data_IF_881101917342
#
_entry.id   IF_881101917342
#
_cell.length_a   1.000
_cell.length_b   1.000
_cell.length_c   1.000
_cell.angle_alpha   90.00
_cell.angle_beta   90.00
_cell.angle_gamma   90.00
#
_symmetry.space_group_name_H-M   'P 1'
#
loop_
_entity.id
_entity.type
_entity.pdbx_description
1 polymer ?
#
# COMPACT_ATOMS: atom_id res chain seq x y z
N UNK A 1 -11.36 16.23 4.95
CA UNK A 1 -11.34 15.68 3.60
C UNK A 1 -9.53 15.89 3.27
N UNK A 2 -9.15 14.73 3.47
CA UNK A 2 -7.87 15.21 2.50
C UNK A 2 -7.66 14.08 1.56
N UNK A 3 -6.90 15.41 0.50
CA UNK A 3 -6.73 14.64 -0.80
C UNK A 3 -5.78 14.19 -0.98
N UNK A 4 -5.46 13.58 -1.72
CA UNK A 4 -3.90 12.78 -2.16
C UNK A 4 -3.97 13.41 -3.35
N UNK A 5 -2.73 13.90 -3.51
CA UNK A 5 -2.58 15.16 -4.67
C UNK A 5 -1.41 14.76 -5.44
N UNK A 6 -0.87 13.88 -6.57
CA UNK A 6 -0.37 13.25 -7.00
C UNK A 6 -0.03 13.79 -8.83
N UNK A 7 1.30 13.33 -9.49
CA UNK A 7 1.45 13.71 -10.89
C UNK A 7 1.04 12.84 -11.25
N UNK A 8 -0.34 12.35 -11.45
CA UNK A 8 -0.94 11.21 -12.44
C UNK A 8 -0.42 10.79 -13.86
N UNK A 9 0.34 11.43 -14.41
CA UNK A 9 0.74 11.23 -15.74
C UNK A 9 1.23 10.39 -16.35
N UNK A 10 2.48 9.65 -15.32
CA UNK A 10 3.81 9.21 -15.81
C UNK A 10 3.91 8.03 -15.57
N UNK A 11 2.68 7.36 -14.92
CA UNK A 11 2.48 5.92 -14.05
C UNK A 11 1.66 5.16 -15.04
N UNK A 12 1.90 3.82 -15.71
CA UNK A 12 1.25 2.52 -16.18
C UNK A 12 -0.10 2.55 -15.38
N UNK A 13 -1.31 2.84 -16.43
CA UNK A 13 -2.79 2.22 -15.34
C UNK A 13 -2.45 1.50 -14.77
N UNK A 14 -3.06 0.63 -13.29
CA UNK A 14 -3.09 -0.77 -13.51
C UNK A 14 -3.88 -1.16 -14.17
N UNK A 15 -3.87 -1.82 -15.19
CA UNK A 15 -4.77 -2.82 -15.95
C UNK A 15 -5.57 -3.68 -15.79
N UNK A 16 -4.75 -4.39 -14.44
CA UNK A 16 -5.54 -5.40 -14.12
C UNK A 16 -5.09 -5.55 -12.82
N UNK A 17 -5.82 -5.78 -11.48
CA UNK A 17 -6.09 -6.75 -10.37
C UNK A 17 -6.27 -8.06 -10.53
N UNK A 18 -5.43 -9.09 -10.34
CA UNK A 18 -5.63 -10.10 -9.69
C UNK A 18 -5.70 -10.81 -8.08
N UNK A 19 -6.75 -11.51 -8.23
CA UNK A 19 -7.17 -11.90 -6.18
C UNK A 19 -6.02 -13.12 -6.39
N UNK A 20 -5.59 -13.62 -6.03
CA UNK A 20 -4.41 -14.55 -5.72
C UNK A 20 -5.20 -15.52 -4.42
N UNK A 21 -4.58 -15.98 -3.79
CA UNK A 21 -3.94 -17.40 -2.56
C UNK A 21 -3.02 -17.99 -2.46
N UNK A 22 -1.81 -17.50 -2.93
CA UNK A 22 -0.33 -17.26 -2.98
C UNK A 22 0.81 -16.93 -2.23
N UNK A 23 -0.04 -15.89 -0.94
CA UNK A 23 1.28 -15.31 -0.16
C UNK A 23 2.09 -14.42 -1.43
N UNK A 24 1.22 -13.76 -2.22
CA UNK A 24 1.96 -12.69 -2.89
C UNK A 24 1.17 -11.21 -3.00
N UNK A 25 1.22 -10.50 -2.40
CA UNK A 25 1.10 -8.80 -2.69
C UNK A 25 1.89 -8.24 -2.83
N UNK A 26 1.72 -7.52 -4.39
CA UNK A 26 2.86 -7.17 -5.06
C UNK A 26 2.07 -5.78 -6.04
N UNK A 27 2.64 -4.47 -6.19
CA UNK A 27 2.51 -3.77 -7.34
C UNK A 27 3.85 -3.01 -7.68
N UNK A 28 4.86 -3.58 -8.47
CA UNK A 28 5.61 -3.38 -9.25
C UNK A 28 5.20 -1.32 -10.16
N UNK A 29 5.91 -0.36 -9.80
CA UNK A 29 6.06 0.21 -10.45
C UNK A 29 5.95 0.22 -12.12
N UNK A 30 4.92 0.84 -12.85
CA UNK A 30 4.89 0.71 -13.55
C UNK A 30 4.54 -0.71 -14.66
N UNK A 31 4.29 -1.97 -13.91
CA UNK A 31 4.59 -3.17 -14.54
C UNK A 31 2.10 -3.25 -14.60
N UNK A 32 1.68 -1.99 -14.47
CA UNK A 32 0.38 -2.24 -15.00
C UNK A 32 -1.05 -3.45 -13.80
N UNK A 33 -0.03 -4.18 -13.26
CA UNK A 33 -0.25 -5.37 -12.69
C UNK A 33 -0.40 -5.04 -10.79
N UNK A 34 -1.60 -5.35 -10.33
CA UNK A 34 -1.55 -5.74 -8.57
C UNK A 34 -2.11 -6.90 -8.41
N UNK A 35 -0.97 -7.36 -7.82
CA UNK A 35 -1.34 -8.89 -7.12
C UNK A 35 -1.55 -8.42 -5.58
N UNK A 36 -3.17 -9.32 -5.57
CA UNK A 36 -3.69 -8.96 -3.93
C UNK A 36 -4.00 -10.74 -3.33
N UNK A 37 -3.80 -10.91 -2.58
CA UNK A 37 -3.70 -12.14 -1.66
C UNK A 37 -5.02 -11.67 0.00
N UNK A 38 -6.01 -11.38 -0.63
CA UNK A 38 -6.74 -11.79 0.41
C UNK A 38 -6.48 -12.32 1.61
N UNK A 39 -6.12 -13.23 1.85
CA UNK A 39 -5.60 -13.74 3.04
C UNK A 39 -4.42 -13.75 3.67
N UNK A 40 -3.27 -13.09 2.81
CA UNK A 40 -1.70 -12.73 3.59
C UNK A 40 -1.96 -11.51 4.84
N UNK A 41 -1.66 -11.53 5.72
CA UNK A 41 -1.48 -10.95 6.31
C UNK A 41 -0.82 -10.80 7.42
N UNK A 42 0.04 -10.31 6.62
CA UNK A 42 1.69 -10.49 7.69
C UNK A 42 1.66 -9.25 8.58
N UNK A 43 2.29 -9.77 9.51
CA UNK A 43 2.43 -8.78 11.01
C UNK A 43 3.60 -7.71 10.85
N UNK A 44 2.85 -6.58 10.92
CA UNK A 44 3.59 -4.75 11.35
C UNK A 44 3.60 -4.18 12.26
N UNK A 45 4.35 -3.24 11.94
CA UNK A 45 4.39 -2.39 13.19
C UNK A 45 3.85 -1.42 13.63
N UNK A 46 2.70 -0.61 14.27
CA UNK A 46 1.62 0.05 14.32
C UNK A 46 2.14 0.60 15.09
N UNK A 47 1.53 2.31 15.30
CA UNK A 47 1.06 2.92 16.75
C UNK A 47 1.01 2.40 17.39
N UNK A 48 0.06 1.60 17.85
CA UNK A 48 -1.06 0.58 18.81
C UNK A 48 -0.37 -1.02 19.01
N UNK A 49 1.16 -0.88 18.44
CA UNK A 49 1.94 -2.06 18.45
C UNK A 49 1.83 -2.94 17.00
N UNK A 50 2.39 -4.39 17.47
CA UNK A 50 2.51 -5.08 16.16
C UNK A 50 1.12 -5.63 16.17
N UNK A 51 0.88 -5.88 15.07
CA UNK A 51 -0.08 -6.69 14.20
C UNK A 51 -0.60 -6.92 13.03
N UNK A 52 -1.38 -8.28 12.67
CA UNK A 52 -1.50 -8.76 10.90
C UNK A 52 -2.23 -7.04 10.14
N UNK A 53 -1.58 -7.16 9.09
CA UNK A 53 -1.68 -6.25 8.61
C UNK A 53 -3.54 -7.08 7.76
N UNK A 54 -4.65 -5.71 7.81
CA UNK A 54 -5.80 -6.01 6.90
C UNK A 54 -5.66 -6.20 5.55
N UNK A 55 -6.55 -6.89 4.96
CA UNK A 55 -6.71 -6.89 3.65
C UNK A 55 -6.70 -5.50 2.82
N UNK A 56 -7.96 -4.74 3.70
CA UNK A 56 -7.72 -2.89 3.35
C UNK A 56 -6.69 -2.16 3.21
N UNK A 57 -5.69 -2.74 4.13
CA UNK A 57 -4.17 -2.30 4.08
C UNK A 57 -3.27 -2.79 3.17
N UNK A 58 -3.46 -3.87 3.17
CA UNK A 58 -2.64 -4.50 1.61
C UNK A 58 -3.27 -3.80 1.25
N UNK A 59 -4.73 -3.46 0.48
CA UNK A 59 -5.18 -2.82 -0.86
C UNK A 59 -4.74 -2.15 -0.93
N UNK A 60 -4.54 -0.95 -0.28
CA UNK A 60 -3.90 0.19 0.25
C UNK A 60 -2.56 0.43 -0.59
N UNK A 61 -1.76 -0.38 0.44
CA UNK A 61 -0.47 -0.43 0.10
C UNK A 61 -0.71 -0.72 -1.87
N UNK A 62 -0.79 -1.48 -2.17
CA UNK A 62 -0.07 -2.18 -3.72
C UNK A 62 -0.93 -1.05 -4.81
N UNK A 63 -2.51 -0.91 -4.17
CA UNK A 63 -2.83 0.14 -5.14
C UNK A 63 -2.40 1.71 -5.26
N UNK A 64 -1.48 2.21 -4.02
CA UNK A 64 -0.46 3.26 -3.69
C UNK A 64 0.37 3.15 -4.26
N UNK A 65 0.94 2.03 -4.96
CA UNK A 65 2.05 1.75 -5.96
C UNK A 65 1.37 2.84 -6.96
N UNK A 66 0.23 1.83 -7.86
CA UNK A 66 -0.09 2.53 -9.18
C UNK A 66 -1.15 3.77 -9.33
N UNK A 67 -1.45 4.16 -8.25
CA UNK A 67 -2.22 5.17 -8.19
C UNK A 67 -1.09 6.40 -8.24
N UNK A 68 -0.19 6.61 -6.87
CA UNK A 68 0.41 8.01 -6.68
C UNK A 68 2.25 7.69 -7.51
N UNK A 69 2.27 6.39 -7.96
CA UNK A 69 3.42 6.46 -8.50
C UNK A 69 4.93 6.22 -7.97
N UNK A 70 4.42 6.17 -6.08
CA UNK A 70 5.79 5.98 -5.55
C UNK A 70 5.71 4.88 -5.23
N UNK A 71 7.41 3.79 -5.13
CA UNK A 71 7.82 3.05 -4.29
C UNK A 71 7.89 3.59 -2.97
N UNK A 72 8.83 1.72 -2.50
CA UNK A 72 8.89 2.20 -1.18
C UNK A 72 10.69 1.79 -1.09
N UNK A 73 11.23 3.35 -1.58
CA UNK A 73 12.42 3.60 -2.19
C UNK A 73 13.58 4.67 -1.02
N UNK A 74 12.27 5.14 -0.39
CA UNK A 74 12.95 6.56 0.40
C UNK A 74 13.58 6.08 2.02
N UNK A 75 13.97 6.90 2.83
CA UNK A 75 14.48 6.92 3.57
C UNK A 75 13.17 5.39 5.06
N UNK A 76 13.95 4.40 4.94
CA UNK A 76 13.43 3.41 5.79
C UNK A 76 11.72 2.89 4.93
N UNK A 77 12.11 3.13 3.45
CA UNK A 77 11.25 2.26 2.81
C UNK A 77 9.93 2.34 3.31
N UNK A 78 9.48 3.48 3.69
CA UNK A 78 8.62 4.17 3.85
C UNK A 78 7.50 5.56 3.17
N UNK A 79 7.94 5.48 2.03
CA UNK A 79 6.90 6.32 1.07
C UNK A 79 5.89 6.02 0.57
N UNK A 80 5.58 4.91 0.06
CA UNK A 80 4.30 4.54 -0.10
C UNK A 80 3.58 4.55 1.13
N UNK A 81 3.85 3.97 2.39
CA UNK A 81 3.49 3.60 3.13
C UNK A 81 3.31 5.37 3.83
N UNK A 82 3.89 6.06 3.78
CA UNK A 82 3.72 7.41 4.59
C UNK A 82 2.74 8.22 3.88
N UNK A 83 3.00 7.85 1.98
CA UNK A 83 2.44 8.99 1.59
C UNK A 83 1.32 8.79 1.10
N UNK A 84 0.07 7.63 1.39
CA UNK A 84 -0.50 6.74 0.49
C UNK A 84 -1.55 5.93 1.60
N UNK A 85 -0.83 5.24 2.07
CA UNK A 85 -1.48 3.46 3.06
C UNK A 85 -1.58 4.54 4.45
N UNK A 86 -0.33 5.31 4.90
CA UNK A 86 -0.52 5.58 6.46
C UNK A 86 -2.35 7.17 6.76
N UNK A 87 -2.41 7.66 5.47
CA UNK A 87 -3.44 8.83 4.95
C UNK A 87 -4.73 7.83 5.40
N UNK A 88 -4.69 6.89 4.09
CA UNK A 88 -5.88 5.88 4.54
C UNK A 88 -6.16 5.68 5.32
N UNK A 89 -5.54 4.62 6.24
CA UNK A 89 -5.74 4.43 6.97
C UNK A 89 -6.04 4.96 8.50
N UNK A 90 -5.55 6.56 8.44
CA UNK A 90 -5.88 7.11 8.95
C UNK A 90 -7.74 7.85 9.14
N UNK A 91 -7.63 8.06 8.15
CA UNK A 91 -9.37 8.45 7.55
C UNK A 91 -10.15 6.90 7.68
N UNK A 92 -9.75 6.11 8.21
CA UNK A 92 -10.44 4.84 8.02
C UNK A 92 -10.40 4.65 9.72
N UNK A 93 -9.44 5.14 10.51
CA UNK A 93 -9.91 4.94 11.75
C UNK A 93 -8.75 4.54 12.28
N UNK A 94 -7.74 3.86 11.63
CA UNK A 94 -6.93 2.83 11.87
C UNK A 94 -5.25 2.94 11.98
N UNK A 95 -4.56 2.89 13.07
CA UNK A 95 -3.37 3.06 13.48
C UNK A 95 -2.39 2.93 12.28
N UNK A 96 -1.69 3.96 12.09
CA UNK A 96 -0.67 3.99 10.94
C UNK A 96 0.66 3.27 11.01
N UNK A 97 1.42 2.43 9.95
CA UNK A 97 2.44 1.82 10.14
C UNK A 97 3.41 2.64 10.49
N UNK A 98 4.66 2.16 11.64
CA UNK A 98 5.50 2.58 11.94
C UNK A 98 7.23 2.38 11.10
N UNK A 99 6.95 1.11 10.53
CA UNK A 99 7.86 0.62 10.11
C UNK A 99 8.08 -0.18 8.87
N UNK A 100 8.46 -0.43 7.87
CA UNK A 100 8.50 -1.24 6.77
C UNK A 100 8.58 -2.82 6.92
N UNK A 101 9.47 -3.02 7.66
CA UNK A 101 9.23 -4.34 8.05
C UNK A 101 8.51 -4.64 9.52
#
# INVERSE_FOLDING_TARGET
MHEIVGPWYEHGNPQTIYLNNQHNDSALLGDGVVNIDPNDHPCINTTEGRRPASTLRILAHELGHSVTGRGDDGPGMMNNITWNENPIMMELGRPPRTSYY
#
